data_IF_455072809407
#
_entry.id   IF_455072809407
#
_cell.length_a   1.000
_cell.length_b   1.000
_cell.length_c   1.000
_cell.angle_alpha   90.00
_cell.angle_beta   90.00
_cell.angle_gamma   90.00
#
_symmetry.space_group_name_H-M   'P 1'
#
loop_
_entity.id
_entity.type
_entity.pdbx_description
1 polymer ?
#
# COMPACT_ATOMS: atom_id res chain seq x y z
N UNK A 1 2.86 5.39 17.05
CA UNK A 1 4.41 5.74 17.15
C UNK A 1 4.88 4.55 16.40
N UNK A 2 5.36 4.55 14.80
CA UNK A 2 6.18 3.48 14.37
C UNK A 2 7.65 2.95 14.61
N UNK A 3 7.86 1.55 14.66
CA UNK A 3 9.09 1.04 14.97
C UNK A 3 10.19 1.83 13.99
N UNK A 4 10.12 2.22 13.38
CA UNK A 4 10.94 3.19 12.27
C UNK A 4 11.53 4.58 13.14
N UNK A 5 10.43 5.67 13.55
CA UNK A 5 10.77 6.41 14.36
C UNK A 5 10.98 6.51 15.82
N UNK A 6 10.69 5.43 16.49
CA UNK A 6 11.91 4.72 17.63
C UNK A 6 13.25 4.72 17.16
N UNK A 7 13.64 3.86 15.95
CA UNK A 7 14.95 3.49 15.41
C UNK A 7 15.08 4.92 15.32
N UNK A 8 14.41 6.39 14.67
CA UNK A 8 15.53 7.60 14.37
C UNK A 8 15.67 8.08 15.55
N UNK A 9 15.21 8.18 16.86
CA UNK A 9 15.21 9.00 17.66
C UNK A 9 16.46 8.32 18.39
N UNK A 10 16.93 6.95 18.81
CA UNK A 10 17.90 6.43 19.30
C UNK A 10 19.06 6.24 18.47
N UNK A 11 19.40 6.47 17.21
CA UNK A 11 20.43 6.68 16.65
C UNK A 11 21.11 7.63 15.94
N UNK A 12 19.69 8.82 15.69
CA UNK A 12 20.42 9.62 15.41
C UNK A 12 20.67 10.20 13.85
N UNK A 13 20.40 8.82 13.03
CA UNK A 13 20.65 8.91 11.63
C UNK A 13 19.50 8.56 10.79
N UNK A 14 19.22 9.72 10.04
CA UNK A 14 18.16 8.98 9.20
C UNK A 14 18.78 8.09 8.05
N UNK A 15 17.82 6.93 8.17
CA UNK A 15 18.16 6.04 7.23
C UNK A 15 17.72 6.44 5.97
N UNK A 16 16.48 7.07 5.37
CA UNK A 16 16.14 7.24 4.56
C UNK A 16 16.13 8.85 4.07
N UNK A 17 16.46 9.47 2.95
CA UNK A 17 16.14 10.65 2.48
C UNK A 17 14.73 11.36 2.12
N UNK A 18 14.34 12.72 2.86
CA UNK A 18 12.67 13.29 3.39
C UNK A 18 11.98 12.70 1.93
N UNK A 19 12.28 12.74 1.01
CA UNK A 19 11.65 11.68 -0.64
C UNK A 19 11.46 10.01 -0.54
N UNK A 20 12.33 9.61 -0.09
CA UNK A 20 12.41 8.11 0.24
C UNK A 20 11.49 8.09 1.89
N UNK A 21 11.01 9.30 2.63
CA UNK A 21 10.31 8.75 3.69
C UNK A 21 8.27 9.48 2.94
N UNK A 22 8.79 10.19 2.12
CA UNK A 22 7.30 10.39 1.28
C UNK A 22 6.93 9.74 0.49
N UNK A 23 7.72 8.88 -0.18
CA UNK A 23 7.32 7.63 -0.73
C UNK A 23 7.18 6.24 -0.31
N UNK A 24 7.48 6.03 1.25
CA UNK A 24 7.17 5.02 1.78
C UNK A 24 5.84 5.22 2.83
N UNK A 25 5.24 6.45 3.20
CA UNK A 25 4.30 7.18 3.71
C UNK A 25 3.03 7.02 2.80
N UNK A 26 3.57 7.35 1.57
CA UNK A 26 2.93 7.01 -0.08
C UNK A 26 2.02 5.82 -0.10
N UNK A 27 3.51 4.53 -0.28
CA UNK A 27 2.90 3.18 -0.02
C UNK A 27 1.86 2.54 0.97
N UNK A 28 2.50 3.29 2.38
CA UNK A 28 1.40 3.05 3.76
C UNK A 28 0.01 3.06 3.62
N UNK A 29 -0.05 4.47 3.05
CA UNK A 29 -1.41 5.24 2.68
C UNK A 29 -1.85 4.55 1.19
N UNK A 30 -1.64 4.20 0.32
CA UNK A 30 -2.02 3.46 -0.81
C UNK A 30 -2.44 1.48 -0.45
N UNK A 31 -1.52 0.82 0.36
CA UNK A 31 -2.24 0.00 1.34
C UNK A 31 -3.00 -0.28 2.16
N UNK A 32 -3.13 0.69 2.11
CA UNK A 32 -4.37 1.18 4.00
C UNK A 32 -5.63 1.37 2.64
N UNK A 33 -5.90 2.12 1.15
CA UNK A 33 -6.86 2.29 0.23
C UNK A 33 -7.13 0.98 -0.05
N UNK A 34 -6.33 0.46 -0.57
CA UNK A 34 -6.51 -0.79 -1.16
C UNK A 34 -7.49 -1.43 -0.37
N UNK A 35 -7.03 -1.63 0.81
CA UNK A 35 -7.43 -2.45 1.80
C UNK A 35 -8.95 -2.33 2.39
N UNK A 36 -9.04 -0.88 1.98
CA UNK A 36 -10.14 -0.44 1.96
C UNK A 36 -11.27 -0.70 1.18
N UNK A 37 -10.38 -0.22 -0.22
CA UNK A 37 -11.06 -0.74 -1.38
C UNK A 37 -11.80 -2.60 -1.40
N UNK A 38 -11.17 -3.04 -1.03
CA UNK A 38 -11.59 -4.59 -0.93
C UNK A 38 -12.54 -5.17 0.14
N UNK A 39 -12.63 -4.07 1.21
CA UNK A 39 -13.73 -4.55 2.47
C UNK A 39 -14.99 -4.08 1.91
N UNK A 40 -14.66 -2.49 1.18
CA UNK A 40 -15.97 -1.84 0.32
C UNK A 40 -16.37 -3.24 -0.42
N UNK A 41 -15.88 -3.46 -1.44
CA UNK A 41 -16.41 -4.95 -2.47
C UNK A 41 -16.70 -5.75 -0.85
N UNK A 42 -16.25 -6.44 -0.46
CA UNK A 42 -16.75 -7.63 0.66
C UNK A 42 -18.69 -6.82 1.16
N UNK A 43 -18.69 -5.52 1.81
CA UNK A 43 -20.11 -4.51 2.36
C UNK A 43 -21.03 -5.05 1.37
N UNK A 44 -20.76 -4.46 0.01
CA UNK A 44 -22.01 -3.76 -0.92
C UNK A 44 -22.82 -4.92 -1.81
N UNK A 45 -24.08 -4.45 -1.60
CA UNK A 45 -24.63 -5.46 -2.25
C UNK A 45 -25.87 -5.25 -2.98
N UNK A 46 -25.37 -3.55 -3.39
CA UNK A 46 -25.95 -2.81 -4.78
C UNK A 46 -25.28 -3.39 -5.89
N UNK A 47 -26.20 -3.90 -6.76
CA UNK A 47 -25.36 -4.14 -7.95
C UNK A 47 -24.39 -3.20 -8.67
N UNK A 48 -25.01 -1.58 -8.75
CA UNK A 48 -24.85 -0.75 -8.94
C UNK A 48 -23.32 -0.47 -8.43
N UNK A 49 -23.55 -0.23 -6.77
CA UNK A 49 -22.26 -0.09 -6.15
C UNK A 49 -20.92 -1.12 -6.04
N UNK A 50 -21.41 -2.44 -6.46
CA UNK A 50 -20.33 -3.60 -6.84
C UNK A 50 -19.79 -3.43 -7.80
N UNK A 51 -20.50 -2.70 -8.88
CA UNK A 51 -19.29 -2.07 -9.89
C UNK A 51 -18.42 -1.17 -10.08
N UNK A 52 -18.68 -0.27 -8.89
CA UNK A 52 -18.10 0.44 -8.55
C UNK A 52 -16.85 0.47 -7.90
N UNK A 53 -17.37 -0.76 -6.45
CA UNK A 53 -16.39 -1.43 -5.73
C UNK A 53 -15.18 -1.67 -6.28
N UNK A 54 -15.14 -2.60 -7.37
CA UNK A 54 -14.24 -3.45 -8.27
C UNK A 54 -13.67 -2.35 -9.00
N UNK A 55 -14.01 -1.49 -9.71
CA UNK A 55 -13.47 -0.15 -10.24
C UNK A 55 -12.43 0.56 -9.11
N UNK A 56 -12.72 0.36 -7.82
CA UNK A 56 -12.45 0.82 -6.72
C UNK A 56 -11.15 0.28 -6.52
N UNK A 57 -11.65 -1.17 -6.41
CA UNK A 57 -10.25 -1.84 -6.15
C UNK A 57 -9.33 -1.60 -6.93
N UNK A 58 -9.78 -2.38 -8.40
CA UNK A 58 -8.64 -2.13 -9.64
C UNK A 58 -7.93 -0.80 -9.47
N UNK A 59 -8.27 0.41 -9.14
CA UNK A 59 -7.20 1.51 -9.12
C UNK A 59 -6.67 1.53 -8.04
N UNK A 60 -7.25 1.15 -7.06
CA UNK A 60 -5.95 1.28 -5.73
C UNK A 60 -5.22 0.32 -5.64
N UNK A 61 -5.19 -1.15 -6.41
CA UNK A 61 -4.27 -2.08 -6.67
C UNK A 61 -3.07 -1.13 -7.75
N UNK A 62 -3.63 -0.72 -8.88
CA UNK A 62 -2.78 -0.14 -9.67
C UNK A 62 -1.71 1.15 -8.85
N UNK A 63 -2.47 1.71 -8.67
CA UNK A 63 -1.88 3.07 -7.36
C UNK A 63 -0.24 2.13 -6.63
N UNK A 64 -0.58 1.24 -5.63
CA UNK A 64 0.17 0.52 -4.86
C UNK A 64 1.17 -0.02 -5.61
N UNK A 65 0.36 -0.98 -6.71
CA UNK A 65 1.88 -1.53 -7.44
C UNK A 65 2.68 -0.29 -8.04
N UNK A 66 2.52 0.48 -8.96
CA UNK A 66 3.16 2.17 -9.03
C UNK A 66 4.08 2.32 -8.10
N UNK A 67 3.66 2.55 -6.81
CA UNK A 67 4.22 3.17 -5.86
C UNK A 67 5.20 2.14 -5.29
N UNK A 68 5.16 0.76 -5.01
CA UNK A 68 5.90 -0.28 -5.08
C UNK A 68 7.22 -0.25 -5.90
N UNK A 69 7.04 -0.37 -7.81
CA UNK A 69 7.94 -0.12 -8.36
C UNK A 69 8.75 1.13 -8.28
N UNK A 70 8.18 2.29 -7.95
CA UNK A 70 9.10 3.56 -7.57
C UNK A 70 9.99 3.20 -6.47
N UNK A 71 9.57 2.62 -5.50
CA UNK A 71 10.18 2.22 -4.42
C UNK A 71 11.53 1.21 -4.43
N UNK A 72 11.44 0.48 -5.48
CA UNK A 72 12.61 -0.33 -6.25
C UNK A 72 13.34 0.38 -6.73
N UNK A 73 12.75 1.56 -7.74
CA UNK A 73 13.81 2.16 -8.34
C UNK A 73 14.65 3.44 -7.57
N UNK A 74 14.24 3.26 -6.54
CA UNK A 74 14.71 4.43 -5.47
C UNK A 74 15.44 3.47 -4.01
N UNK A 75 16.05 2.05 -4.55
CA UNK A 75 16.53 1.15 -4.08
C UNK A 75 15.90 1.00 -2.13
N UNK A 76 14.90 1.32 -2.03
CA UNK A 76 14.34 0.66 -1.02
C UNK A 76 13.75 -0.59 -1.09
N UNK A 77 14.36 -1.41 -0.67
CA UNK A 77 13.45 -2.79 0.16
C UNK A 77 12.35 -2.55 0.79
N UNK A 78 11.60 -2.66 0.12
CA UNK A 78 10.01 -2.71 0.86
C UNK A 78 8.84 -3.97 1.20
N UNK A 79 9.87 -4.60 2.07
CA UNK A 79 9.00 -5.99 2.29
C UNK A 79 7.45 -6.12 2.15
N UNK A 80 7.29 -6.87 0.90
CA UNK A 80 5.87 -6.94 0.50
C UNK A 80 5.05 -7.90 1.36
N UNK A 81 4.86 -7.79 2.20
CA UNK A 81 5.02 -8.72 3.12
C UNK A 81 3.47 -9.95 3.21
N UNK A 82 2.68 -9.19 2.80
CA UNK A 82 0.78 -9.68 3.09
C UNK A 82 0.12 -9.62 2.08
N UNK A 83 0.32 -9.19 0.76
CA UNK A 83 -0.90 -8.85 -0.38
C UNK A 83 -0.49 -10.03 -1.87
N UNK A 84 -0.11 -11.10 -1.33
CA UNK A 84 0.10 -12.39 -2.67
C UNK A 84 -0.61 -13.49 -2.10
N UNK A 85 -1.10 -13.65 -1.00
CA UNK A 85 -1.93 -15.17 -0.72
C UNK A 85 -3.09 -15.04 -2.08
N UNK A 86 -2.81 -16.04 -2.79
CA UNK A 86 -3.81 -16.73 -3.71
C UNK A 86 -5.05 -15.73 -3.52
N UNK A 87 -4.55 -15.21 -5.46
CA UNK A 87 -5.90 -15.44 -6.31
C UNK A 87 -5.71 -16.45 -6.95
N UNK A 88 -6.42 -17.40 -7.00
CA UNK A 88 -6.70 -18.90 -7.04
C UNK A 88 -7.53 -18.47 -8.49
N UNK A 89 -6.91 -18.57 -9.57
CA UNK A 89 -7.65 -18.46 -10.61
C UNK A 89 -8.17 -19.98 -11.07
N UNK A 90 -9.78 -20.01 -10.22
CA UNK A 90 -10.68 -21.50 -10.52
C UNK A 90 -11.37 -20.51 -12.25
#
# INVERSE_FOLDING_TARGET
MNRKEILAHITGKNMYTEEQERLLDAIDKAREDLKNAVGYFELVNDPRLVDYAIYMEEAAKAKYAYLLNEAKKSNLKVISSDILQEVKVG
#
